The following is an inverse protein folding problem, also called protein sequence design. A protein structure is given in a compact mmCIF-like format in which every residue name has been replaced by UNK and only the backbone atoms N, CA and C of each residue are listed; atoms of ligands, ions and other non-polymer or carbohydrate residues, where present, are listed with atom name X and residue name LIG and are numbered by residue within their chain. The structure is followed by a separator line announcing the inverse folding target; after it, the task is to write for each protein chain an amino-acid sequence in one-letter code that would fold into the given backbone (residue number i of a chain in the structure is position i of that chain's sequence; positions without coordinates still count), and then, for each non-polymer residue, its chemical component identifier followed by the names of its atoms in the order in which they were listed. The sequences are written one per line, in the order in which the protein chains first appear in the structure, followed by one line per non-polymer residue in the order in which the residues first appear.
data_IF_200724940436
#
_entry.id   IF_200724940436
#
_cell.length_a   1.000
_cell.length_b   1.000
_cell.length_c   1.000
_cell.angle_alpha   90.00
_cell.angle_beta   90.00
_cell.angle_gamma   90.00
#
_symmetry.space_group_name_H-M   'P 1'
#
loop_
_entity.id
_entity.type
_entity.pdbx_description
1 polymer ?
#
# COMPACT_ATOMS: atom_id res chain seq x y z
N UNK A 1 -20.59 5.50 18.98
CA UNK A 1 -19.20 4.57 18.62
C UNK A 1 -18.28 5.54 18.02
N UNK A 2 -17.37 5.87 17.82
CA UNK A 2 -16.19 6.44 17.47
C UNK A 2 -16.05 5.91 15.91
N UNK A 3 -16.43 7.01 14.78
CA UNK A 3 -15.52 6.63 13.35
C UNK A 3 -13.81 6.04 13.98
N UNK A 4 -14.10 5.19 13.25
CA UNK A 4 -13.16 4.25 12.68
C UNK A 4 -12.36 2.87 13.67
N UNK A 5 -13.44 3.09 14.72
CA UNK A 5 -13.51 2.22 15.60
C UNK A 5 -13.90 0.46 14.87
N UNK A 6 -13.20 -0.39 15.24
CA UNK A 6 -13.72 -2.07 15.02
C UNK A 6 -14.34 -2.30 15.55
N UNK A 7 -15.62 -3.50 14.64
CA UNK A 7 -16.38 -3.83 16.00
C UNK A 7 -17.63 -4.82 15.13
N UNK A 8 -17.36 -6.04 16.01
CA UNK A 8 -18.28 -6.81 15.79
C UNK A 8 -19.94 -6.45 15.47
N UNK A 9 -20.54 -7.06 14.69
CA UNK A 9 -22.24 -7.47 14.63
C UNK A 9 -22.78 -8.12 14.58
N UNK A 10 -23.51 -8.24 15.22
CA UNK A 10 -24.38 -9.63 15.41
C UNK A 10 -26.02 -8.95 14.64
N UNK A 11 -26.12 -9.28 13.75
CA UNK A 11 -27.65 -8.45 12.85
C UNK A 11 -28.60 -9.86 12.12
N UNK A 12 -29.32 -8.96 10.98
CA UNK A 12 -29.99 -10.40 10.35
C UNK A 12 -29.81 -8.39 9.26
N UNK A 13 -28.94 -10.00 7.99
CA UNK A 13 -29.31 -8.91 6.65
C UNK A 13 -30.88 -8.94 6.13
N UNK A 14 -31.53 -8.43 5.48
CA UNK A 14 -32.57 -7.42 4.93
C UNK A 14 -32.51 -7.05 3.91
N UNK A 15 -33.63 -7.00 2.84
CA UNK A 15 -33.57 -6.94 1.60
C UNK A 15 -34.12 -5.08 1.16
N UNK A 16 -33.82 -4.76 0.75
CA UNK A 16 -33.99 -3.20 0.56
C UNK A 16 -34.82 -2.78 -0.83
N UNK A 17 -35.61 -2.00 -0.57
CA UNK A 17 -36.70 -1.52 -1.69
C UNK A 17 -36.45 -0.63 -2.37
N UNK A 18 -35.64 0.08 -1.76
CA UNK A 18 -34.32 1.41 -2.47
C UNK A 18 -32.87 0.85 -2.49
N UNK A 19 -32.25 1.52 -3.28
CA UNK A 19 -30.83 0.98 -3.49
C UNK A 19 -29.57 2.25 -2.58
N UNK A 20 -29.07 1.57 -1.56
CA UNK A 20 -28.51 2.57 -0.65
C UNK A 20 -27.26 2.78 -1.94
N UNK A 21 -27.12 4.23 -1.70
CA UNK A 21 -26.16 4.69 -2.74
C UNK A 21 -24.97 5.00 -2.55
N UNK A 22 -24.70 5.04 -1.05
CA UNK A 22 -23.08 5.42 -0.32
C UNK A 22 -22.77 4.22 -0.10
N UNK A 23 -23.12 2.79 -0.03
CA UNK A 23 -22.57 1.80 0.53
C UNK A 23 -22.29 0.72 -1.54
N UNK A 24 -21.24 -0.16 -0.92
CA UNK A 24 -20.90 -1.18 -2.28
C UNK A 24 -22.32 -2.25 -2.25
N UNK A 25 -22.48 -2.37 -1.07
CA UNK A 25 -23.65 -3.62 -1.37
C UNK A 25 -24.96 -2.33 -0.71
N UNK A 26 -25.48 -2.72 -2.23
CA UNK A 26 -26.58 -1.25 -2.68
C UNK A 26 -28.04 -2.20 -2.33
N UNK A 27 -28.34 -3.80 -2.04
CA UNK A 27 -29.71 -4.18 -2.46
C UNK A 27 -30.18 -5.07 -1.11
N UNK A 28 -29.03 -4.67 0.08
CA UNK A 28 -30.01 -5.35 1.17
C UNK A 28 -28.72 -4.32 2.57
N UNK A 29 -29.63 -4.31 3.92
CA UNK A 29 -29.17 -3.44 4.84
C UNK A 29 -28.89 -4.75 6.15
N UNK A 30 -28.13 -4.27 7.02
CA UNK A 30 -27.58 -4.68 8.53
C UNK A 30 -29.11 -4.43 9.56
N UNK A 31 -29.75 -5.15 9.67
CA UNK A 31 -30.21 -5.09 10.87
C UNK A 31 -29.56 -5.63 12.16
N UNK A 32 -29.16 -4.20 12.84
CA UNK A 32 -27.96 -4.53 14.01
C UNK A 32 -28.82 -4.93 15.08
N UNK A 33 -28.48 -6.26 15.80
CA UNK A 33 -29.09 -7.01 16.88
C UNK A 33 -28.16 -6.52 18.14
N UNK A 34 -27.08 -7.03 18.29
CA UNK A 34 -25.96 -6.41 18.87
C UNK A 34 -24.36 -5.87 18.28
N UNK A 35 -24.07 -4.98 19.14
CA UNK A 35 -22.94 -4.41 18.38
C UNK A 35 -21.69 -4.14 19.54
N UNK A 36 -20.55 -4.77 19.31
CA UNK A 36 -19.43 -4.99 20.02
C UNK A 36 -18.36 -4.09 19.66
N UNK A 37 -17.72 -3.51 20.44
CA UNK A 37 -16.34 -2.39 20.29
C UNK A 37 -15.23 -3.37 20.57
N UNK A 38 -14.29 -4.17 19.46
CA UNK A 38 -13.19 -4.57 19.59
C UNK A 38 -11.75 -4.04 19.57
N UNK A 39 -11.94 -2.94 19.13
CA UNK A 39 -11.00 -1.88 18.98
C UNK A 39 -11.52 -0.90 18.87
N UNK A 40 -11.49 0.29 19.91
CA UNK A 40 -11.91 2.02 20.12
C UNK A 40 -10.79 2.73 19.40
N UNK A 41 -11.15 3.24 18.65
CA UNK A 41 -10.71 4.52 17.90
C UNK A 41 -10.47 5.95 19.12
N UNK A 42 -9.58 6.84 18.46
CA UNK A 42 -9.40 7.86 19.53
C UNK A 42 -10.71 8.37 18.67
N UNK A 43 -11.03 9.45 19.56
CA UNK A 43 -12.40 10.03 19.54
C UNK A 43 -12.03 11.25 18.18
N UNK A 44 -10.74 11.39 18.01
CA UNK A 44 -9.93 12.91 16.93
C UNK A 44 -8.70 12.38 15.95
N UNK A 45 -9.04 11.97 15.07
CA UNK A 45 -7.82 11.28 14.07
C UNK A 45 -7.25 12.40 13.26
N UNK A 46 -5.89 12.41 13.33
CA UNK A 46 -5.44 13.24 12.56
C UNK A 46 -5.67 13.44 10.86
N UNK A 47 -6.44 12.70 10.42
CA UNK A 47 -6.69 12.70 9.04
C UNK A 47 -8.14 11.50 9.09
N UNK A 48 -9.13 12.51 8.47
CA UNK A 48 -10.61 11.78 8.51
C UNK A 48 -10.21 11.25 6.83
N UNK A 49 -10.89 9.87 6.46
CA UNK A 49 -11.00 9.28 5.67
C UNK A 49 -11.91 9.80 4.76
N UNK A 50 -13.35 10.48 4.89
CA UNK A 50 -14.14 11.08 4.25
C UNK A 50 -13.58 11.91 3.29
N UNK A 51 -12.73 12.82 4.33
CA UNK A 51 -11.46 13.71 3.06
C UNK A 51 -10.51 13.62 2.45
N UNK A 52 -9.87 12.59 2.96
CA UNK A 52 -8.85 11.62 2.16
C UNK A 52 -9.70 11.14 0.79
N UNK A 53 -10.62 10.38 1.00
CA UNK A 53 -11.38 9.80 -0.67
C UNK A 53 -12.19 10.86 -1.43
N UNK A 54 -12.02 12.25 -0.89
CA UNK A 54 -12.76 13.38 -1.91
C UNK A 54 -12.03 13.45 -2.89
N UNK A 55 -12.42 13.47 -3.95
CA UNK A 55 -11.95 14.17 -5.33
C UNK A 55 -11.52 15.72 -5.59
N UNK A 56 -10.27 16.46 -5.75
CA UNK A 56 -9.79 17.30 -6.16
C UNK A 56 -10.59 18.30 -6.37
N UNK A 57 -11.44 18.15 -7.57
CA UNK A 57 -12.44 18.54 -8.32
C UNK A 57 -14.04 18.35 -8.09
N UNK A 58 -14.25 17.95 -6.46
CA UNK A 58 -15.70 18.13 -5.94
C UNK A 58 -16.15 19.26 -6.17
N UNK A 59 -17.66 19.23 -6.84
CA UNK A 59 -18.67 20.19 -6.54
C UNK A 59 -19.20 20.98 -5.29
N UNK A 60 -18.50 20.24 -4.27
CA UNK A 60 -18.78 20.80 -3.06
C UNK A 60 -18.45 21.98 -2.06
N UNK A 61 -17.47 22.20 -3.02
CA UNK A 61 -16.68 23.57 -2.62
C UNK A 61 -15.46 23.27 -1.44
N UNK A 62 -15.51 21.84 -0.90
CA UNK A 62 -14.33 21.35 0.28
C UNK A 62 -13.49 21.19 -0.54
N UNK A 63 -12.13 21.79 0.12
CA UNK A 63 -10.66 21.16 -0.31
C UNK A 63 -10.55 19.94 0.26
N UNK A 64 -9.87 19.09 -0.93
CA UNK A 64 -9.34 17.61 -0.43
C UNK A 64 -8.00 17.98 0.16
N UNK A 65 -7.79 17.24 0.70
CA UNK A 65 -6.15 17.05 1.83
C UNK A 65 -5.21 17.00 0.88
N UNK A 66 -3.95 17.34 1.28
CA UNK A 66 -2.66 17.51 0.28
C UNK A 66 -2.08 16.55 0.63
N UNK A 67 -1.51 15.82 -0.57
CA UNK A 67 -0.59 14.92 -0.24
C UNK A 67 0.79 15.01 0.59
N UNK A 68 1.06 15.59 1.41
CA UNK A 68 1.88 16.02 2.43
C UNK A 68 1.57 15.36 3.72
N UNK A 69 0.14 16.10 4.14
CA UNK A 69 -0.54 15.32 4.88
C UNK A 69 -1.47 13.88 5.17
N UNK A 70 -1.16 12.87 3.83
CA UNK A 70 -1.90 11.88 3.52
C UNK A 70 -0.72 11.01 3.89
N UNK A 71 0.34 11.62 3.69
CA UNK A 71 1.66 10.55 3.85
C UNK A 71 2.17 10.85 5.34
N UNK A 72 1.92 11.78 5.88
CA UNK A 72 2.37 11.89 7.03
C UNK A 72 1.29 10.96 8.60
N UNK A 73 -0.21 10.90 7.59
CA UNK A 73 -0.73 10.03 8.36
C UNK A 73 -1.07 8.55 7.45
N UNK A 74 0.06 8.29 7.05
CA UNK A 74 -0.54 7.16 5.76
C UNK A 74 -0.60 6.02 6.31
N UNK A 75 -0.79 5.29 7.31
CA UNK A 75 -1.71 4.45 7.92
C UNK A 75 -3.21 4.69 7.59
N UNK A 76 -3.73 5.85 8.30
CA UNK A 76 -5.18 6.15 7.77
C UNK A 76 -5.50 6.27 6.47
N UNK A 77 -4.08 7.15 5.46
CA UNK A 77 -4.58 7.25 4.12
C UNK A 77 -4.81 5.70 3.52
N UNK A 78 -4.01 4.95 3.86
CA UNK A 78 -4.20 3.61 2.95
C UNK A 78 -5.07 3.04 3.27
N UNK A 79 -6.22 3.53 3.89
CA UNK A 79 -7.73 2.48 4.50
C UNK A 79 -8.47 3.21 3.29
N UNK A 80 -8.24 4.39 2.26
CA UNK A 80 -9.05 5.35 1.53
C UNK A 80 -9.67 3.77 0.36
N UNK A 81 -10.81 3.79 -0.14
CA UNK A 81 -10.57 2.17 -1.36
C UNK A 81 -10.01 2.55 -2.51
N UNK A 82 -9.53 4.22 -2.71
CA UNK A 82 -8.48 4.41 -3.96
C UNK A 82 -7.32 3.91 -3.48
N UNK A 83 -6.63 4.30 -2.40
CA UNK A 83 -5.55 3.68 -2.11
C UNK A 83 -5.30 1.95 -1.90
N UNK A 84 -6.36 1.08 -1.15
CA UNK A 84 -6.43 -0.10 -1.35
C UNK A 84 -6.26 -0.36 -2.89
N UNK A 85 -7.77 -0.36 -3.68
CA UNK A 85 -7.17 -0.31 -5.01
C UNK A 85 -5.55 -0.41 -5.72
N UNK A 86 -4.86 1.02 -5.93
CA UNK A 86 -3.83 1.19 -6.14
C UNK A 86 -2.73 0.27 -5.89
N UNK A 87 -2.71 0.27 -4.27
CA UNK A 87 -1.80 -1.38 -3.91
C UNK A 87 -1.78 -2.33 -4.37
N UNK A 88 -3.20 -2.76 -4.57
CA UNK A 88 -4.06 -4.16 -5.05
C UNK A 88 -3.41 -4.11 -6.49
N UNK A 89 -3.70 -3.43 -6.83
CA UNK A 89 -3.13 -3.09 -8.31
C UNK A 89 -1.71 -3.51 -8.37
N UNK A 90 -0.64 -2.83 -7.69
CA UNK A 90 0.18 -2.85 -7.85
C UNK A 90 0.99 -4.13 -7.24
N UNK A 91 0.32 -4.91 -6.38
CA UNK A 91 0.55 -6.41 -6.12
C UNK A 91 0.44 -7.10 -7.99
N UNK A 92 -0.76 -7.00 -8.21
CA UNK A 92 -1.21 -7.48 -9.31
C UNK A 92 -0.20 -7.39 -10.41
N UNK A 93 0.61 -6.72 -10.59
CA UNK A 93 1.62 -6.27 -11.55
C UNK A 93 2.85 -6.40 -11.38
N UNK A 94 3.25 -6.79 -10.12
CA UNK A 94 4.36 -7.68 -9.45
C UNK A 94 4.45 -9.49 -9.85
N UNK A 95 2.67 -9.93 -9.46
CA UNK A 95 2.60 -10.62 -9.49
C UNK A 95 2.38 -11.73 -11.43
N UNK A 96 1.93 -10.36 -12.28
CA UNK A 96 2.17 -11.15 -13.55
C UNK A 96 3.43 -11.01 -14.28
N UNK A 97 4.12 -9.84 -14.06
CA UNK A 97 5.70 -9.90 -13.97
C UNK A 97 6.90 -11.42 -13.81
N UNK A 98 6.38 -11.86 -12.69
CA UNK A 98 6.71 -13.00 -12.12
C UNK A 98 6.41 -14.02 -12.96
N UNK A 99 5.15 -14.46 -12.89
CA UNK A 99 4.19 -15.33 -13.35
C UNK A 99 4.70 -15.50 -14.89
N UNK A 100 4.83 -14.00 -15.91
CA UNK A 100 5.11 -14.48 -17.06
C UNK A 100 6.86 -14.81 -17.36
N UNK A 101 7.63 -14.25 -16.52
CA UNK A 101 9.04 -14.50 -16.59
C UNK A 101 9.26 -15.92 -16.31
N UNK A 102 8.43 -16.61 -15.41
CA UNK A 102 8.43 -17.61 -14.39
C UNK A 102 8.56 -18.85 -15.88
N UNK A 103 7.34 -18.42 -16.25
CA UNK A 103 7.33 -19.53 -17.61
C UNK A 103 7.72 -19.20 -19.16
N UNK A 104 8.60 -18.16 -18.62
CA UNK A 104 9.84 -18.26 -20.35
C UNK A 104 10.97 -18.53 -19.61
N UNK A 105 10.89 -19.17 -18.19
CA UNK A 105 12.11 -20.48 -17.86
C UNK A 105 13.29 -19.29 -17.12
N UNK A 106 12.91 -18.32 -16.68
CA UNK A 106 13.66 -16.82 -15.53
C UNK A 106 13.88 -17.42 -14.30
N UNK A 107 15.02 -17.25 -13.54
CA UNK A 107 15.22 -17.62 -12.13
C UNK A 107 15.02 -16.82 -11.48
N UNK A 108 14.12 -16.30 -10.49
CA UNK A 108 14.06 -15.16 -9.80
C UNK A 108 15.33 -15.43 -8.81
N UNK A 109 15.61 -14.01 -8.61
CA UNK A 109 17.63 -13.81 -7.87
C UNK A 109 17.18 -12.91 -6.89
N UNK A 110 17.38 -13.02 -5.89
CA UNK A 110 18.04 -12.20 -4.36
C UNK A 110 19.37 -11.57 -4.17
N UNK A 111 19.61 -10.04 -4.76
CA UNK A 111 20.74 -9.65 -4.37
C UNK A 111 20.76 -8.71 -3.34
N UNK A 112 22.14 -8.46 -3.05
CA UNK A 112 22.33 -8.04 -1.49
C UNK A 112 22.00 -5.93 -2.10
N UNK A 113 21.72 -5.68 -0.88
CA UNK A 113 21.54 -3.69 -1.01
C UNK A 113 22.37 -3.15 -0.42
N UNK A 114 23.23 -3.69 0.16
CA UNK A 114 24.39 -3.24 1.25
C UNK A 114 25.22 -3.61 -0.06
N UNK A 115 26.36 -2.58 0.07
CA UNK A 115 27.38 -3.02 -0.90
C UNK A 115 28.23 -2.55 -0.62
N UNK A 116 30.01 -2.44 -0.71
CA UNK A 116 31.39 -2.37 0.05
C UNK A 116 31.70 -1.13 -1.09
N UNK A 117 30.84 -1.00 -2.15
CA UNK A 117 31.61 0.73 -2.67
C UNK A 117 30.60 0.90 -3.61
N UNK A 118 30.76 2.22 -3.78
CA UNK A 118 29.73 3.15 -4.87
C UNK A 118 29.38 1.95 -6.29
N UNK A 119 28.39 1.78 -6.60
CA UNK A 119 27.89 1.16 -7.17
C UNK A 119 28.41 1.55 -8.91
N UNK A 120 28.09 2.92 -8.76
CA UNK A 120 28.54 3.39 -10.21
C UNK A 120 29.38 4.98 -9.88
N UNK A 121 30.40 5.86 -10.67
CA UNK A 121 30.84 6.98 -10.74
C UNK A 121 30.02 7.72 -10.99
N UNK A 122 29.74 8.63 -10.09
CA UNK A 122 28.51 10.07 -10.60
C UNK A 122 27.71 10.42 -9.58
N UNK A 123 27.14 9.69 -8.97
CA UNK A 123 25.79 9.75 -8.54
C UNK A 123 25.85 10.09 -6.89
N UNK A 124 25.44 10.80 -6.09
CA UNK A 124 25.30 10.76 -5.09
C UNK A 124 25.08 9.46 -3.86
N UNK A 125 25.83 8.86 -3.64
CA UNK A 125 25.37 7.30 -2.69
C UNK A 125 24.91 7.49 -1.45
N UNK A 126 24.51 7.01 -0.82
CA UNK A 126 23.61 7.00 0.57
C UNK A 126 25.07 5.46 1.29
N UNK A 127 25.26 6.41 2.03
CA UNK A 127 27.01 5.59 3.19
C UNK A 127 26.02 5.32 4.71
N UNK A 128 26.51 3.86 5.13
CA UNK A 128 25.80 3.34 5.55
C UNK A 128 26.56 3.07 6.48
N UNK A 129 26.81 2.96 8.10
CA UNK A 129 28.08 2.82 8.82
C UNK A 129 27.76 1.47 9.40
N UNK A 130 28.91 0.55 8.49
CA UNK A 130 28.95 -0.60 9.04
C UNK A 130 30.00 -1.13 9.53
N UNK A 131 29.78 -1.98 11.15
CA UNK A 131 30.69 -2.06 12.03
C UNK A 131 31.75 -0.94 12.18
N UNK A 132 32.73 -1.26 11.65
CA UNK A 132 33.86 -0.29 12.20
C UNK A 132 34.30 0.33 10.48
N UNK A 133 33.76 0.15 9.82
CA UNK A 133 33.81 0.74 8.19
C UNK A 133 32.43 1.25 7.94
N UNK A 134 32.60 1.47 6.71
CA UNK A 134 31.19 2.19 5.54
C UNK A 134 30.82 0.90 4.70
N UNK A 135 29.60 1.09 4.64
CA UNK A 135 29.29 0.56 3.34
C UNK A 135 28.39 1.28 2.33
N UNK A 136 27.71 1.21 1.65
CA UNK A 136 26.39 1.68 0.63
C UNK A 136 25.66 0.83 0.14
N UNK A 137 24.18 1.91 -0.12
CA UNK A 137 22.86 1.49 -0.73
C UNK A 137 23.40 1.77 -2.10
N UNK A 138 22.94 0.12 -2.56
CA UNK A 138 22.95 -0.25 -4.02
C UNK A 138 21.83 0.39 -4.81
N UNK A 139 22.27 0.83 -5.91
CA UNK A 139 21.12 2.30 -6.63
C UNK A 139 21.11 1.69 -7.76
N UNK A 140 21.29 0.19 -8.36
CA UNK A 140 20.36 -0.65 -8.66
C UNK A 140 21.14 -1.88 -8.92
N UNK A 141 20.96 -3.36 -9.05
CA UNK A 141 21.05 -4.34 -8.55
C UNK A 141 21.67 -5.03 -10.35
N UNK A 142 21.93 -3.75 -11.16
CA UNK A 142 22.76 -4.10 -12.49
C UNK A 142 24.07 -5.59 -12.34
N UNK A 143 25.11 -5.00 -11.39
CA UNK A 143 26.00 -5.75 -11.49
C UNK A 143 25.79 -7.18 -11.38
N UNK A 144 25.15 -7.24 -10.08
CA UNK A 144 24.63 -8.35 -9.73
C UNK A 144 23.64 -9.16 -10.64
N UNK A 145 23.08 -8.72 -11.28
CA UNK A 145 22.73 -9.05 -12.72
C UNK A 145 23.39 -9.82 -13.08
N UNK A 146 24.49 -9.10 -13.95
CA UNK A 146 25.48 -9.63 -14.73
C UNK A 146 26.55 -11.00 -14.31
N UNK A 147 26.68 -10.26 -12.90
CA UNK A 147 27.33 -11.60 -12.73
C UNK A 147 26.74 -12.51 -11.97
N UNK A 148 25.31 -12.96 -12.03
CA UNK A 148 24.39 -14.18 -12.69
C UNK A 148 24.78 -14.69 -13.55
N UNK A 149 24.28 -13.89 -14.61
CA UNK A 149 24.73 -14.33 -16.11
C UNK A 149 26.11 -15.21 -15.88
N UNK A 150 26.97 -14.65 -15.75
CA UNK A 150 28.47 -15.13 -15.53
C UNK A 150 29.19 -16.53 -14.79
N UNK A 151 27.80 -16.28 -13.98
CA UNK A 151 27.96 -17.70 -13.29
C UNK A 151 27.07 -18.88 -13.80
N UNK A 152 26.36 -18.62 -14.68
CA UNK A 152 25.64 -19.68 -15.70
C UNK A 152 24.38 -20.02 -15.31
N UNK A 153 23.65 -18.47 -14.70
CA UNK A 153 22.01 -18.87 -14.62
C UNK A 153 20.93 -18.79 -15.79
N UNK A 154 21.67 -18.13 -16.60
CA UNK A 154 20.82 -18.50 -18.05
C UNK A 154 20.50 -17.01 -18.23
N UNK A 155 18.86 -17.35 -17.42
CA UNK A 155 17.74 -16.24 -17.49
C UNK A 155 17.58 -16.01 -15.93
#
# INVERSE_FOLDING_TARGET
MLQESIVDIQGQVEKVDAQIESCTQKNAELHAIQVFVVSAAEPRLPLQIEDASRRADSADGLAAVNLDTRLDNRVLDLRTTTTQGIFSLQAGVCKLFRDTLTERGFVEIHTPKIISAASEGGANVFTVAYFKGSAYLAQSPQLYKQMAIAGDFGK
#
